data_IF_680962962708
#
_entry.id   IF_680962962708
#
_cell.length_a   1.000
_cell.length_b   1.000
_cell.length_c   1.000
_cell.angle_alpha   90.00
_cell.angle_beta   90.00
_cell.angle_gamma   90.00
#
_symmetry.space_group_name_H-M   'P 1'
#
loop_
_entity.id
_entity.type
_entity.pdbx_description
1 polymer ?
#
# COMPACT_ATOMS: atom_id res chain seq x y z
N UNK A 1 12.48 -15.97 -2.99
CA UNK A 1 11.87 -15.02 -2.17
C UNK A 1 11.80 -15.51 -1.06
N UNK A 2 12.52 -14.72 0.14
CA UNK A 2 12.17 -15.11 1.56
C UNK A 2 11.27 -14.25 1.97
N UNK A 3 10.45 -15.30 2.92
CA UNK A 3 8.98 -15.09 3.34
C UNK A 3 9.49 -13.56 4.40
N UNK A 4 8.61 -12.24 4.18
CA UNK A 4 8.50 -11.33 4.76
C UNK A 4 8.51 -11.53 6.43
N UNK A 5 9.43 -11.01 7.38
CA UNK A 5 9.27 -11.11 8.83
C UNK A 5 7.99 -10.24 8.94
N UNK A 6 7.48 -10.47 10.73
CA UNK A 6 6.63 -10.14 11.04
C UNK A 6 7.09 -8.54 11.04
N UNK A 7 5.91 -7.77 11.33
CA UNK A 7 6.36 -6.57 11.61
C UNK A 7 5.33 -6.19 12.61
N UNK A 8 6.09 -5.22 14.15
CA UNK A 8 5.34 -5.15 15.06
C UNK A 8 5.28 -3.56 15.33
N UNK A 9 4.13 -3.12 15.69
CA UNK A 9 4.33 -1.83 15.98
C UNK A 9 5.31 -0.14 14.92
N UNK A 10 5.80 -0.84 13.74
CA UNK A 10 6.50 -0.28 12.62
C UNK A 10 5.99 -0.10 11.81
N UNK A 11 6.28 1.42 11.18
CA UNK A 11 5.93 1.90 10.17
C UNK A 11 6.07 0.83 8.63
N UNK A 12 5.49 0.95 7.31
CA UNK A 12 5.81 -0.53 6.64
C UNK A 12 5.89 0.44 5.41
N UNK A 13 6.70 1.53 4.66
CA UNK A 13 6.91 2.22 3.51
C UNK A 13 7.00 1.09 2.32
N UNK A 14 5.71 1.75 1.20
CA UNK A 14 5.82 0.17 -0.25
C UNK A 14 6.03 1.93 -1.13
N UNK A 15 6.64 1.13 -2.38
CA UNK A 15 6.49 1.91 -3.41
C UNK A 15 5.65 1.36 -4.19
N UNK A 16 4.89 2.39 -4.42
CA UNK A 16 3.94 1.74 -6.05
C UNK A 16 4.15 1.63 -7.11
N UNK A 17 3.85 0.66 -7.84
CA UNK A 17 4.45 0.17 -9.20
C UNK A 17 4.53 0.88 -10.58
N UNK A 18 5.41 1.44 -11.18
CA UNK A 18 5.43 2.43 -12.40
C UNK A 18 5.11 3.64 -11.97
N UNK A 19 4.58 4.46 -12.60
CA UNK A 19 3.76 6.03 -12.99
C UNK A 19 2.27 6.13 -11.52
N UNK A 20 2.10 4.90 -10.88
CA UNK A 20 0.89 5.39 -10.36
C UNK A 20 1.13 6.14 -8.99
N UNK A 21 0.28 6.80 -9.09
CA UNK A 21 0.05 8.29 -7.84
C UNK A 21 -0.56 7.50 -6.56
N UNK A 22 -0.48 8.14 -5.63
CA UNK A 22 -1.90 8.20 -4.64
C UNK A 22 -3.21 8.77 -5.21
N UNK A 23 -2.91 9.33 -5.96
CA UNK A 23 -4.44 9.96 -6.91
C UNK A 23 -5.19 9.13 -7.25
N UNK A 24 -4.28 7.82 -7.85
CA UNK A 24 -5.04 6.74 -8.84
C UNK A 24 -5.41 5.47 -8.37
N UNK A 25 -5.30 5.32 -6.98
CA UNK A 25 -5.71 4.44 -6.04
C UNK A 25 -6.30 4.78 -4.74
N UNK A 26 -7.79 4.28 -4.71
CA UNK A 26 -8.43 3.93 -3.81
C UNK A 26 -8.53 3.31 -2.38
N UNK A 27 -7.77 2.45 -2.53
CA UNK A 27 -7.48 1.30 -1.21
C UNK A 27 -6.37 0.41 -1.66
N UNK A 28 -5.91 -0.22 -0.35
CA UNK A 28 -5.13 -1.19 -0.19
C UNK A 28 -4.94 -1.88 0.36
N UNK A 29 -4.91 -3.14 -0.50
CA UNK A 29 -5.12 -4.43 0.54
C UNK A 29 -4.43 -5.47 0.68
N UNK A 30 -3.82 -6.49 1.71
CA UNK A 30 -3.24 -7.92 1.80
C UNK A 30 -4.39 -8.70 0.87
N UNK A 31 -4.35 -9.27 -0.14
CA UNK A 31 -4.58 -10.67 -1.11
C UNK A 31 -3.79 -11.38 -1.59
N UNK A 32 -4.60 -12.66 -1.02
CA UNK A 32 -4.02 -13.70 -2.18
C UNK A 32 -5.16 -14.19 -3.09
N UNK A 33 -4.33 -14.27 -4.35
CA UNK A 33 -4.71 -14.49 -5.15
C UNK A 33 -5.24 -15.81 -5.64
N UNK A 34 -4.68 -16.98 -5.22
CA UNK A 34 -5.32 -18.27 -5.24
C UNK A 34 -6.90 -18.60 -4.45
N UNK A 35 -6.61 -18.32 -3.49
CA UNK A 35 -7.84 -18.39 -2.41
C UNK A 35 -8.53 -17.19 -2.98
N UNK A 36 -8.30 -16.59 -3.74
CA UNK A 36 -9.21 -14.75 -3.62
C UNK A 36 -10.15 -14.28 -2.41
N UNK A 37 -8.81 -14.75 -1.49
CA UNK A 37 -8.99 -13.89 -0.15
C UNK A 37 -8.12 -12.37 0.38
N UNK A 38 -9.19 -11.66 0.76
CA UNK A 38 -8.56 -10.40 1.74
C UNK A 38 -8.13 -10.70 3.26
N UNK A 39 -7.46 -10.07 3.53
CA UNK A 39 -6.41 -10.48 4.65
C UNK A 39 -6.69 -8.95 5.47
N UNK A 40 -7.34 -7.74 4.80
CA UNK A 40 -7.23 -6.46 5.18
C UNK A 40 -6.94 -5.33 4.30
N UNK A 41 -7.77 -4.78 4.22
CA UNK A 41 -7.64 -3.96 3.58
C UNK A 41 -7.95 -1.98 4.27
N UNK A 42 -7.23 -1.01 3.71
CA UNK A 42 -7.25 0.13 3.81
C UNK A 42 -8.11 1.25 2.89
N UNK A 43 -8.53 1.78 3.27
CA UNK A 43 -9.37 2.97 1.76
C UNK A 43 -8.81 4.39 2.16
N UNK A 44 -8.29 4.70 1.16
CA UNK A 44 -7.59 5.56 1.16
C UNK A 44 -8.62 6.94 0.77
N UNK A 45 -8.57 8.26 1.63
CA UNK A 45 -9.58 9.17 1.77
C UNK A 45 -9.63 10.00 0.40
N UNK A 46 -10.56 10.15 0.15
CA UNK A 46 -10.70 11.25 -1.18
C UNK A 46 -10.18 13.11 -0.64
N UNK A 47 -9.66 13.77 -1.38
CA UNK A 47 -8.66 14.63 -0.82
C UNK A 47 -7.73 15.22 -0.03
N UNK A 48 -6.84 13.89 0.46
CA UNK A 48 -5.92 14.08 0.88
C UNK A 48 -5.02 15.05 0.42
N UNK A 49 -4.72 15.93 1.31
CA UNK A 49 -3.45 16.38 0.68
C UNK A 49 -2.13 16.20 0.92
N UNK A 50 -1.26 15.40 0.44
CA UNK A 50 -0.26 14.21 0.28
C UNK A 50 1.00 15.30 -0.16
N UNK A 51 1.72 15.41 1.04
CA UNK A 51 2.84 16.35 0.69
C UNK A 51 3.68 15.86 -0.53
N UNK A 52 4.24 16.81 -1.64
CA UNK A 52 5.24 16.10 -3.01
C UNK A 52 6.38 15.36 -2.33
N UNK A 53 6.48 14.13 -2.97
CA UNK A 53 7.56 13.16 -2.63
C UNK A 53 8.87 14.29 -2.32
N UNK A 54 9.75 13.94 -1.41
CA UNK A 54 11.12 14.42 -1.13
C UNK A 54 12.05 13.67 -2.25
N UNK A 55 11.44 12.63 -2.82
CA UNK A 55 12.65 12.04 -3.47
C UNK A 55 12.81 12.65 -4.85
N UNK A 56 13.85 12.97 -5.54
CA UNK A 56 13.98 13.63 -6.46
C UNK A 56 14.11 12.45 -7.78
#
# INVERSE_FOLDING_TARGET
>A
LDPLRQYKGEDVIIQLPGEMTTRNINWLSIFDVASKSNYGSVVIPEGLNVPPSLVK
#
